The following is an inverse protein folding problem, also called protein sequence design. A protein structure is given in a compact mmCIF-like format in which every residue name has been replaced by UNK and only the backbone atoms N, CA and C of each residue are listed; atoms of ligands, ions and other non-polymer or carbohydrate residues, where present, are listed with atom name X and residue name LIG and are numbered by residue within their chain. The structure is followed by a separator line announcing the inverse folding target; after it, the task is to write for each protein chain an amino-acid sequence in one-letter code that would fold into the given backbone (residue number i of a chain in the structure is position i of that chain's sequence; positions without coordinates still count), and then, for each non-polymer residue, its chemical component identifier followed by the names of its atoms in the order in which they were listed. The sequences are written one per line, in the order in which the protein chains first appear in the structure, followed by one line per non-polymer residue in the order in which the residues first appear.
data_IF_078006644081
#
_entry.id   IF_078006644081
#
_cell.length_a   1.000
_cell.length_b   1.000
_cell.length_c   1.000
_cell.angle_alpha   90.00
_cell.angle_beta   90.00
_cell.angle_gamma   90.00
#
_symmetry.space_group_name_H-M   'P 1'
#
loop_
_entity.id
_entity.type
_entity.pdbx_description
1 polymer ?
#
# COMPACT_ATOMS: atom_id res chain seq x y z
N UNK A 1 35.88 70.26 -8.25
CA UNK A 1 35.84 69.59 -7.10
C UNK A 1 34.39 68.47 -7.05
N UNK A 2 34.92 67.43 -6.86
CA UNK A 2 33.86 65.94 -6.60
C UNK A 2 32.52 66.59 -6.44
N UNK A 3 32.17 65.52 -7.38
CA UNK A 3 30.30 65.20 -6.81
C UNK A 3 30.13 64.09 -7.26
N UNK A 4 30.27 63.46 -5.42
CA UNK A 4 30.20 61.88 -5.47
C UNK A 4 28.84 61.15 -6.21
N UNK A 5 28.46 60.47 -6.87
CA UNK A 5 27.55 59.84 -7.24
C UNK A 5 27.48 58.30 -7.17
N UNK A 6 26.94 57.41 -6.10
CA UNK A 6 27.63 55.85 -5.66
C UNK A 6 26.99 55.38 -6.74
N UNK A 7 28.11 53.84 -7.30
CA UNK A 7 27.31 52.88 -7.40
C UNK A 7 26.77 52.00 -6.14
N UNK A 8 25.33 51.68 -6.39
CA UNK A 8 24.52 51.04 -5.42
C UNK A 8 24.53 49.46 -5.83
N UNK A 9 25.85 48.30 -6.05
CA UNK A 9 25.79 47.25 -6.03
C UNK A 9 25.72 46.75 -4.77
N UNK A 10 24.18 46.28 -4.71
CA UNK A 10 24.08 45.25 -3.67
C UNK A 10 22.88 44.17 -3.70
N UNK A 11 23.34 42.94 -4.10
CA UNK A 11 22.26 42.00 -4.28
C UNK A 11 21.25 41.48 -3.35
N UNK A 12 20.30 41.48 -3.59
CA UNK A 12 19.04 40.44 -3.18
C UNK A 12 19.03 39.06 -3.83
N UNK A 13 19.66 38.30 -2.85
CA UNK A 13 19.18 37.29 -2.96
C UNK A 13 18.37 36.03 -4.16
N UNK A 14 19.46 35.27 -4.42
CA UNK A 14 18.51 33.77 -4.70
C UNK A 14 18.66 33.34 -3.49
N UNK A 15 16.97 33.75 -3.29
CA UNK A 15 15.83 32.56 -2.70
C UNK A 15 16.35 31.33 -3.58
N UNK A 16 16.80 30.25 -2.82
CA UNK A 16 16.66 29.35 -2.87
C UNK A 16 16.28 28.44 -2.81
N UNK A 17 14.75 28.38 -3.22
CA UNK A 17 14.01 27.05 -2.94
C UNK A 17 14.40 25.75 -2.26
N UNK A 18 14.65 25.78 -0.99
CA UNK A 18 14.94 24.42 -0.79
C UNK A 18 13.86 23.64 -0.83
N UNK A 19 13.85 22.61 -1.79
CA UNK A 19 12.69 21.55 -1.80
C UNK A 19 12.79 21.30 -0.14
N UNK A 20 11.35 21.69 -0.20
CA UNK A 20 10.97 20.80 1.71
C UNK A 20 10.63 19.39 1.09
N UNK A 21 11.83 18.79 1.95
CA UNK A 21 11.35 17.49 2.03
C UNK A 21 10.64 17.07 2.79
N UNK A 22 9.66 16.71 1.42
CA UNK A 22 7.88 16.43 1.92
C UNK A 22 7.66 15.09 2.01
N UNK A 23 8.69 13.86 2.19
CA UNK A 23 9.04 12.80 2.62
C UNK A 23 9.05 12.74 4.16
N UNK A 24 8.09 11.91 4.88
CA UNK A 24 8.35 11.39 6.23
C UNK A 24 9.63 11.21 6.47
N UNK A 25 9.98 11.97 7.33
CA UNK A 25 11.67 11.34 7.89
C UNK A 25 11.50 9.84 8.28
N UNK A 26 10.38 9.46 8.56
CA UNK A 26 10.57 7.66 8.90
C UNK A 26 10.71 6.77 7.92
N UNK A 27 10.28 7.40 6.43
CA UNK A 27 10.22 6.29 5.16
C UNK A 27 11.87 5.04 5.10
N UNK A 28 12.74 5.79 6.07
CA UNK A 28 13.98 5.22 6.13
C UNK A 28 14.60 5.34 7.41
N UNK A 29 13.40 4.79 8.16
CA UNK A 29 14.26 4.86 9.83
C UNK A 29 13.50 2.55 10.47
N UNK A 30 14.37 1.97 9.69
CA UNK A 30 14.37 0.69 9.95
C UNK A 30 13.88 0.01 11.41
N UNK A 31 14.15 1.38 12.63
CA UNK A 31 13.82 0.63 14.04
C UNK A 31 12.43 1.30 14.21
N UNK A 32 11.82 1.63 13.68
CA UNK A 32 10.02 2.42 13.57
C UNK A 32 9.29 1.09 13.23
N UNK A 33 9.41 0.17 12.31
CA UNK A 33 9.21 -0.90 11.80
C UNK A 33 9.07 -2.04 13.29
N UNK A 34 7.99 -2.32 13.15
CA UNK A 34 8.06 -4.08 13.96
C UNK A 34 8.64 -5.05 13.51
N UNK A 35 9.48 -5.83 14.34
CA UNK A 35 10.49 -6.97 14.42
C UNK A 35 9.60 -7.89 13.27
N UNK A 36 9.95 -7.69 12.17
CA UNK A 36 8.71 -8.63 11.06
C UNK A 36 9.55 -10.43 11.12
N UNK A 37 10.83 -10.14 11.85
CA UNK A 37 11.68 -11.67 12.02
C UNK A 37 10.55 -12.63 12.78
N UNK A 38 10.24 -12.64 14.15
CA UNK A 38 9.73 -13.12 15.14
C UNK A 38 8.16 -13.91 14.58
N UNK A 39 7.60 -13.52 13.94
CA UNK A 39 6.45 -14.14 12.52
C UNK A 39 7.02 -14.58 11.50
N UNK A 40 8.21 -14.63 11.25
CA UNK A 40 8.66 -15.22 9.47
C UNK A 40 9.57 -16.62 9.89
N UNK A 41 9.81 -17.21 11.30
CA UNK A 41 10.67 -18.24 11.75
C UNK A 41 10.14 -19.54 11.55
N UNK A 42 8.66 -19.29 11.66
CA UNK A 42 7.98 -20.64 11.52
C UNK A 42 7.18 -21.10 10.45
N UNK A 43 7.29 -22.95 10.79
CA UNK A 43 6.87 -22.96 9.44
C UNK A 43 5.44 -23.36 9.24
N UNK A 44 3.99 -22.63 9.02
CA UNK A 44 3.02 -22.28 9.15
C UNK A 44 1.97 -23.61 8.05
N UNK A 45 3.07 -24.34 7.62
CA UNK A 45 2.63 -26.15 6.92
C UNK A 45 1.60 -25.67 5.55
N UNK A 46 1.44 -24.48 5.11
CA UNK A 46 0.74 -23.96 4.52
C UNK A 46 1.23 -23.31 2.76
N UNK A 47 2.62 -23.79 2.76
CA UNK A 47 3.63 -23.76 1.61
C UNK A 47 2.93 -23.88 0.15
N UNK A 48 1.97 -24.69 0.29
CA UNK A 48 1.67 -25.60 -0.81
C UNK A 48 0.05 -24.31 -1.40
N UNK A 49 -0.29 -24.04 -0.36
CA UNK A 49 -1.54 -23.28 -0.50
C UNK A 49 -1.23 -21.88 -1.06
N UNK A 50 -0.10 -21.40 -0.56
CA UNK A 50 0.58 -19.94 -0.94
C UNK A 50 1.27 -20.62 -1.97
N UNK A 51 1.37 -21.16 -2.68
CA UNK A 51 2.07 -21.41 -3.97
C UNK A 51 1.02 -21.76 -5.22
N UNK A 52 -0.33 -22.52 -4.35
CA UNK A 52 -1.21 -22.28 -5.53
C UNK A 52 -2.13 -20.89 -5.95
N UNK A 53 -2.21 -20.40 -4.85
CA UNK A 53 -3.01 -18.81 -5.03
C UNK A 53 -1.68 -17.79 -5.62
N UNK A 54 -0.22 -18.00 -5.57
CA UNK A 54 0.70 -17.58 -6.46
C UNK A 54 0.81 -17.91 -7.43
N UNK A 55 0.68 -19.32 -8.01
CA UNK A 55 0.49 -19.79 -9.32
C UNK A 55 -1.07 -19.19 -10.28
N UNK A 56 -1.95 -19.53 -9.28
CA UNK A 56 -3.29 -18.61 -9.83
C UNK A 56 -2.82 -17.37 -10.66
N UNK A 57 -1.94 -16.40 -9.79
CA UNK A 57 -1.77 -14.90 -9.75
C UNK A 57 -0.53 -14.83 -10.22
N UNK A 58 0.01 -15.87 -11.14
CA UNK A 58 1.63 -15.88 -11.71
C UNK A 58 1.25 -15.17 -13.37
N UNK A 59 1.45 -14.41 -13.37
CA UNK A 59 1.07 -13.85 -15.44
C UNK A 59 -0.12 -13.01 -14.89
N UNK A 60 -0.72 -12.59 -14.20
CA UNK A 60 -1.39 -11.47 -14.14
C UNK A 60 -0.84 -10.13 -14.99
N UNK A 61 -0.82 -10.19 -15.53
CA UNK A 61 -0.59 -8.47 -16.71
C UNK A 61 -0.83 -7.21 -15.79
N UNK A 62 -0.96 -6.23 -16.08
CA UNK A 62 -1.40 -5.20 -15.22
C UNK A 62 -2.74 -4.95 -15.22
N UNK A 63 -3.57 -5.85 -15.68
CA UNK A 63 -4.78 -5.60 -15.99
C UNK A 63 -5.77 -6.66 -15.17
N UNK A 64 -5.94 -7.48 -14.81
CA UNK A 64 -6.10 -8.79 -14.24
C UNK A 64 -6.55 -8.61 -12.57
N UNK A 65 -6.07 -7.84 -11.84
CA UNK A 65 -6.93 -7.56 -10.27
C UNK A 65 -7.33 -5.96 -10.69
N UNK A 66 -8.63 -6.19 -10.17
CA UNK A 66 -8.88 -4.63 -9.71
C UNK A 66 -8.88 -4.16 -8.33
N UNK A 67 -8.54 -2.88 -8.12
CA UNK A 67 -8.65 -2.59 -6.52
C UNK A 67 -9.42 -1.42 -6.97
N UNK A 68 -9.96 -1.08 -6.01
CA UNK A 68 -11.21 -0.34 -5.53
C UNK A 68 -10.78 0.37 -3.75
N UNK A 69 -10.51 1.66 -4.14
CA UNK A 69 -10.29 2.37 -2.64
C UNK A 69 -11.33 3.04 -2.37
N UNK A 70 -11.92 3.09 -1.04
CA UNK A 70 -13.28 3.31 -0.32
C UNK A 70 -12.72 3.88 0.91
N UNK A 71 -13.33 4.92 0.76
CA UNK A 71 -13.26 5.66 2.53
C UNK A 71 -14.95 5.46 3.43
N UNK A 72 -14.69 5.22 4.83
CA UNK A 72 -15.47 4.46 5.26
C UNK A 72 -15.59 5.72 6.44
N UNK A 73 -16.45 5.48 7.78
CA UNK A 73 -16.55 6.22 8.36
C UNK A 73 -15.78 6.01 9.41
N UNK A 74 -15.32 7.50 10.47
CA UNK A 74 -13.87 6.82 11.03
C UNK A 74 -14.14 6.49 12.35
N UNK A 75 -15.13 6.08 12.70
CA UNK A 75 -15.99 5.69 14.28
C UNK A 75 -15.24 4.70 14.04
N UNK A 76 -16.19 3.41 13.35
CA UNK A 76 -16.14 2.47 13.19
C UNK A 76 -15.82 1.92 11.93
N UNK A 77 -15.09 2.60 10.83
CA UNK A 77 -14.43 1.88 9.69
C UNK A 77 -15.66 0.83 9.00
N UNK A 78 -16.94 0.46 9.08
CA UNK A 78 -18.07 -0.49 8.84
C UNK A 78 -18.64 0.26 7.59
N UNK A 79 -18.80 1.37 7.67
CA UNK A 79 -19.92 2.06 6.58
C UNK A 79 -18.63 2.67 5.34
N UNK A 80 -18.90 2.35 4.06
CA UNK A 80 -18.51 2.70 3.30
C UNK A 80 -19.53 5.11 3.02
N UNK A 81 -18.14 5.21 2.68
CA UNK A 81 -18.55 6.73 2.64
C UNK A 81 -18.43 7.27 0.69
N UNK A 82 -17.63 6.86 0.27
CA UNK A 82 -16.86 7.05 -0.93
C UNK A 82 -16.43 6.36 -1.57
N UNK A 83 -16.44 6.46 -2.87
CA UNK A 83 -15.03 5.39 -3.85
C UNK A 83 -14.00 6.35 -4.26
N UNK A 84 -13.09 6.93 -4.05
CA UNK A 84 -11.79 7.52 -4.61
C UNK A 84 -11.11 6.98 -6.05
N UNK A 85 -11.48 5.81 -6.07
CA UNK A 85 -10.76 4.91 -7.25
C UNK A 85 -10.53 3.90 -7.56
N UNK A 86 -11.25 3.25 -8.79
CA UNK A 86 -11.47 2.09 -9.37
C UNK A 86 -10.54 1.75 -10.55
N UNK A 87 -9.48 1.09 -10.61
CA UNK A 87 -8.82 0.65 -11.55
C UNK A 87 -8.21 -0.39 -11.45
N UNK A 88 -7.67 -1.42 -12.65
CA UNK A 88 -7.52 -2.39 -13.14
C UNK A 88 -5.71 -1.80 -12.03
N UNK A 89 -4.86 -3.00 -11.70
CA UNK A 89 -3.55 -2.47 -11.03
C UNK A 89 -2.75 -3.78 -10.98
N UNK A 90 -0.88 -3.61 -11.33
CA UNK A 90 -0.54 -5.07 -10.68
C UNK A 90 -0.53 -5.34 -9.01
N UNK A 91 -1.14 -6.31 -9.04
CA UNK A 91 -0.98 -7.01 -7.40
C UNK A 91 0.78 -6.93 -7.20
N UNK A 92 1.47 -7.34 -6.45
CA UNK A 92 2.85 -7.65 -5.84
C UNK A 92 2.38 -9.06 -4.63
N UNK A 93 2.60 -10.28 -5.34
CA UNK A 93 2.70 -11.41 -4.65
C UNK A 93 3.42 -12.15 -4.77
N UNK A 94 4.32 -13.31 -3.63
CA UNK A 94 4.55 -13.96 -3.47
C UNK A 94 4.99 -15.21 -2.30
N UNK A 95 5.02 -16.21 -2.86
CA UNK A 95 5.17 -17.44 -1.63
C UNK A 95 6.35 -17.24 -0.30
N UNK A 96 6.45 -17.38 0.21
CA UNK A 96 7.29 -17.44 1.70
C UNK A 96 7.56 -18.92 1.65
N UNK A 97 8.91 -18.85 2.32
CA UNK A 97 9.49 -20.47 2.58
C UNK A 97 8.84 -20.91 4.14
N UNK A 98 7.88 -20.08 4.56
CA UNK A 98 7.31 -20.35 5.73
C UNK A 98 6.14 -20.68 6.12
N UNK A 99 5.59 -20.46 4.37
CA UNK A 99 3.81 -21.03 4.20
C UNK A 99 3.20 -19.88 3.95
N UNK A 100 3.53 -18.67 4.15
CA UNK A 100 2.74 -17.12 4.35
C UNK A 100 2.86 -16.78 3.03
N UNK A 101 2.12 -15.66 2.27
CA UNK A 101 1.92 -15.18 1.34
C UNK A 101 2.83 -13.63 1.58
N UNK A 102 3.43 -13.10 0.73
CA UNK A 102 3.76 -11.58 0.73
C UNK A 102 2.49 -10.70 -0.48
N UNK A 103 2.27 -10.39 0.22
CA UNK A 103 0.70 -9.47 -1.07
C UNK A 103 0.85 -8.02 -0.69
N UNK A 104 0.77 -6.88 -2.00
CA UNK A 104 0.68 -6.33 -1.71
C UNK A 104 0.43 -5.50 -3.25
N UNK A 105 0.47 -3.95 -3.30
CA UNK A 105 0.78 -3.39 -5.13
C UNK A 105 1.53 -2.12 -4.88
N UNK A 106 1.81 -2.04 -5.75
CA UNK A 106 3.14 -0.92 -6.02
C UNK A 106 2.82 0.32 -6.46
N UNK A 107 2.89 1.56 -6.09
CA UNK A 107 2.39 3.27 -6.89
C UNK A 107 1.12 3.35 -7.22
N UNK A 108 0.34 2.52 -6.67
CA UNK A 108 -0.92 2.40 -7.42
C UNK A 108 -1.89 4.11 -6.96
N UNK A 109 -2.02 4.59 -7.93
CA UNK A 109 -2.61 6.38 -8.18
C UNK A 109 -3.80 6.05 -7.96
N UNK A 110 -4.31 6.97 -7.32
CA UNK A 110 -5.59 6.90 -6.86
C UNK A 110 -6.06 8.88 -7.92
N UNK A 111 -7.06 8.97 -8.46
CA UNK A 111 -7.50 9.71 -9.87
C UNK A 111 -7.96 11.14 -8.70
N UNK A 112 -8.21 10.48 -7.68
CA UNK A 112 -9.22 12.10 -6.89
C UNK A 112 -8.11 12.49 -5.99
N UNK A 113 -6.83 12.04 -6.19
CA UNK A 113 -5.78 13.13 -5.36
C UNK A 113 -4.36 12.69 -5.86
N UNK A 114 -3.52 13.26 -6.07
CA UNK A 114 -2.35 13.20 -6.59
C UNK A 114 -1.28 12.10 -5.54
N UNK A 115 -1.31 11.18 -5.52
CA UNK A 115 -0.95 10.46 -4.55
C UNK A 115 -0.66 8.65 -4.95
N UNK A 116 0.40 8.41 -5.11
CA UNK A 116 0.67 7.25 -5.22
C UNK A 116 0.96 6.32 -4.30
N UNK A 117 0.13 5.60 -3.93
CA UNK A 117 0.48 4.11 -3.06
C UNK A 117 0.95 2.87 -2.79
N UNK A 118 2.33 2.67 -2.22
CA UNK A 118 2.45 1.14 -2.26
C UNK A 118 2.33 0.66 -0.80
N UNK A 119 1.88 -0.88 -0.81
CA UNK A 119 1.12 -1.88 -0.05
C UNK A 119 1.86 -3.07 0.23
N UNK A 120 2.68 -3.15 1.69
CA UNK A 120 3.28 -4.53 1.56
C UNK A 120 2.33 -5.20 2.85
N UNK A 121 2.32 -6.44 3.00
CA UNK A 121 1.68 -7.31 4.13
C UNK A 121 1.99 -8.78 4.21
N UNK A 122 2.27 -9.62 4.85
CA UNK A 122 2.37 -10.70 5.17
C UNK A 122 1.08 -11.92 5.46
N UNK A 123 0.78 -12.50 4.71
CA UNK A 123 -0.68 -13.12 5.05
C UNK A 123 -0.50 -15.06 5.02
N UNK A 124 -1.05 -14.95 6.36
CA UNK A 124 -1.56 -16.26 6.81
C UNK A 124 -2.65 -16.83 6.25
N UNK A 125 -2.39 -18.28 5.66
CA UNK A 125 -3.60 -18.73 4.63
C UNK A 125 -3.92 -20.00 5.70
N UNK A 126 -5.35 -20.25 5.94
CA UNK A 126 -5.98 -21.24 6.25
C UNK A 126 -7.13 -21.88 5.51
N UNK A 127 -7.07 -23.02 5.75
CA UNK A 127 -8.01 -24.19 4.28
C UNK A 127 -9.25 -23.94 5.54
N UNK A 128 -10.55 -23.72 4.41
CA UNK A 128 -11.47 -24.09 5.23
C UNK A 128 -11.71 -25.34 5.53
N UNK A 129 -12.67 -25.89 5.79
CA UNK A 129 -13.68 -27.14 6.18
C UNK A 129 -14.03 -27.68 5.00
N UNK A 130 -14.45 -26.83 3.85
CA UNK A 130 -15.12 -27.61 2.52
C UNK A 130 -13.98 -27.83 1.47
N UNK A 131 -12.26 -27.43 2.00
CA UNK A 131 -11.31 -27.84 0.83
C UNK A 131 -11.17 -26.91 -0.14
N UNK A 132 -12.32 -26.10 -0.70
CA UNK A 132 -13.10 -25.01 -1.82
C UNK A 132 -12.38 -23.93 -1.64
N UNK A 133 -12.45 -22.79 -0.64
CA UNK A 133 -12.03 -21.93 0.06
C UNK A 133 -10.53 -22.21 1.20
N UNK A 134 -9.71 -20.98 0.50
CA UNK A 134 -8.45 -20.46 1.30
C UNK A 134 -8.85 -19.20 2.29
N UNK A 135 -8.88 -19.13 3.07
CA UNK A 135 -9.04 -17.77 3.87
C UNK A 135 -7.75 -17.65 4.27
N UNK A 136 -7.74 -15.31 3.83
CA UNK A 136 -6.36 -15.17 3.92
C UNK A 136 -6.55 -14.20 5.62
N UNK A 137 -5.62 -14.02 6.31
CA UNK A 137 -5.56 -12.86 7.05
C UNK A 137 -4.46 -12.36 6.96
N UNK A 138 -3.59 -11.31 7.57
CA UNK A 138 -2.42 -10.39 7.93
C UNK A 138 -2.40 -9.36 8.55
N UNK A 139 -1.68 -8.71 9.50
CA UNK A 139 -1.55 -8.31 10.59
C UNK A 139 -0.22 -7.50 10.39
N UNK A 140 -0.21 -6.12 10.72
CA UNK A 140 1.55 -5.60 10.83
C UNK A 140 1.84 -5.18 9.57
N UNK A 141 1.08 -4.76 8.20
CA UNK A 141 1.01 -4.16 7.08
C UNK A 141 1.56 -2.93 6.84
N UNK A 142 2.81 -2.91 6.08
CA UNK A 142 2.87 -1.77 5.86
C UNK A 142 2.22 -0.84 5.00
N UNK A 143 1.58 0.76 4.80
CA UNK A 143 1.47 1.37 3.82
C UNK A 143 2.13 2.60 3.83
N UNK A 144 2.97 2.86 2.39
CA UNK A 144 3.59 3.95 1.95
C UNK A 144 2.87 4.65 1.11
N UNK A 145 3.30 6.46 0.83
CA UNK A 145 2.31 7.38 0.56
C UNK A 145 4.05 7.98 -0.12
N UNK A 146 3.35 8.69 -2.20
CA UNK A 146 4.46 9.43 -2.35
C UNK A 146 3.57 10.19 -3.00
N UNK A 147 4.32 11.07 -3.74
CA UNK A 147 3.96 12.28 -4.76
C UNK A 147 3.70 11.83 -6.27
N UNK A 148 2.89 12.19 -6.73
CA UNK A 148 2.86 11.85 -8.40
C UNK A 148 3.96 12.80 -8.84
N UNK A 149 5.00 12.63 -9.43
CA UNK A 149 6.12 12.99 -10.58
C UNK A 149 5.57 14.67 -10.37
N UNK A 150 6.27 15.59 -10.07
CA UNK A 150 5.40 16.98 -10.81
C UNK A 150 4.03 17.40 -10.39
N UNK A 151 3.48 16.82 -9.63
CA UNK A 151 2.05 17.35 -9.23
C UNK A 151 2.83 18.05 -7.59
N UNK A 152 1.80 19.35 -7.17
CA UNK A 152 2.34 19.48 -5.62
C UNK A 152 0.83 18.52 -4.95
N UNK A 153 1.46 17.62 -3.95
CA UNK A 153 0.04 17.09 -2.77
C UNK A 153 -0.43 18.57 -2.82
N UNK A 154 -1.53 18.33 -1.60
CA UNK A 154 -1.50 19.32 -0.51
C UNK A 154 -0.95 18.68 0.69
N UNK A 155 -1.02 18.42 2.19
CA UNK A 155 -0.86 17.64 2.70
C UNK A 155 -0.75 16.00 2.55
N UNK A 156 0.40 15.57 2.42
CA UNK A 156 0.80 14.41 2.37
C UNK A 156 -0.05 13.63 3.09
N UNK A 157 -0.94 12.40 2.46
CA UNK A 157 -1.48 11.73 3.24
C UNK A 157 -0.30 10.50 4.77
N UNK A 158 -0.75 10.21 5.58
CA UNK A 158 0.15 9.73 6.93
C UNK A 158 0.77 8.22 6.18
N UNK A 159 1.04 7.84 6.67
CA UNK A 159 1.61 6.47 6.40
C UNK A 159 1.41 5.25 7.47
N UNK A 160 1.39 4.42 7.40
CA UNK A 160 0.91 3.25 8.48
C UNK A 160 2.07 1.81 8.71
N UNK A 161 1.74 1.61 9.54
CA UNK A 161 2.81 -0.10 10.05
C UNK A 161 1.73 -0.89 10.43
N UNK A 162 0.74 -0.30 10.63
CA UNK A 162 -0.47 -1.35 11.45
C UNK A 162 -1.48 -2.10 10.43
N UNK A 163 -1.82 -2.14 8.99
CA UNK A 163 -2.16 -2.20 7.74
C UNK A 163 -2.89 -3.60 8.09
N UNK A 164 -3.89 -4.12 8.33
CA UNK A 164 -4.61 -5.06 8.04
C UNK A 164 -5.35 -5.88 6.96
N UNK A 165 -5.25 -6.79 6.63
CA UNK A 165 -5.71 -7.77 5.35
C UNK A 165 -6.79 -9.02 5.85
N UNK A 166 -7.94 -9.12 5.32
CA UNK A 166 -9.00 -9.72 5.49
C UNK A 166 -9.43 -10.14 4.34
N UNK A 167 -9.38 -11.83 3.90
CA UNK A 167 -9.88 -12.10 2.27
C UNK A 167 -10.38 -13.79 2.53
N UNK A 168 -10.52 -14.02 1.46
CA UNK A 168 -10.17 -15.92 1.03
C UNK A 168 -10.17 -15.66 -1.01
N UNK A 169 -9.68 -16.97 -0.68
CA UNK A 169 -9.56 -17.20 -2.42
C UNK A 169 -10.06 -18.68 -2.52
N UNK A 170 -11.34 -19.06 -3.54
CA UNK A 170 -12.17 -19.41 -3.81
C UNK A 170 -11.49 -20.70 -4.86
N UNK A 171 -11.29 -21.43 -4.80
CA UNK A 171 -9.69 -22.57 -5.24
C UNK A 171 -10.93 -22.97 -6.94
N UNK A 172 -11.93 -23.48 -6.69
CA UNK A 172 -12.83 -24.08 -7.95
C UNK A 172 -13.02 -22.92 -9.34
N UNK A 173 -13.14 -21.74 -8.62
CA UNK A 173 -13.51 -20.19 -9.66
C UNK A 173 -12.01 -19.12 -9.74
N UNK A 174 -10.99 -19.75 -9.07
CA UNK A 174 -9.96 -19.28 -9.00
C UNK A 174 -10.25 -17.30 -8.63
N UNK A 175 -11.30 -17.29 -8.14
CA UNK A 175 -11.33 -16.01 -7.20
C UNK A 175 -10.98 -15.36 -6.30
N UNK A 176 -10.21 -14.51 -6.25
CA UNK A 176 -9.67 -14.12 -4.78
C UNK A 176 -10.65 -12.45 -4.23
N UNK A 177 -11.00 -12.30 -3.11
CA UNK A 177 -11.22 -11.10 -2.51
C UNK A 177 -10.72 -10.84 -1.37
N UNK A 178 -9.81 -9.44 -1.34
CA UNK A 178 -9.36 -9.37 -0.33
C UNK A 178 -9.51 -8.09 -0.10
N UNK A 179 -10.01 -7.66 1.59
CA UNK A 179 -10.16 -6.19 2.43
C UNK A 179 -8.95 -6.23 3.12
N UNK A 180 -8.43 -4.71 2.63
CA UNK A 180 -7.06 -4.07 2.89
C UNK A 180 -7.54 -3.13 4.22
N UNK A 181 -7.53 -3.33 4.91
CA UNK A 181 -7.46 -1.97 5.67
C UNK A 181 -6.29 -1.10 5.60
N UNK A 182 -6.15 -0.19 5.32
CA UNK A 182 -4.73 0.82 5.24
C UNK A 182 -4.23 1.19 6.20
N UNK A 183 -5.49 1.11 7.37
CA UNK A 183 -5.03 2.03 8.97
C UNK A 183 -4.46 3.14 9.45
N UNK A 184 -4.54 3.81 8.17
CA UNK A 184 -4.50 5.67 7.77
C UNK A 184 -5.50 6.13 9.07
N UNK A 185 -5.25 7.10 9.66
CA UNK A 185 -5.74 8.01 9.93
C UNK A 185 -7.36 9.07 9.27
N UNK A 186 -7.07 8.73 8.04
CA UNK A 186 -8.18 8.60 7.49
C UNK A 186 -8.72 7.40 6.76
N UNK A 187 -10.20 6.64 7.62
CA UNK A 187 -10.40 5.33 7.18
C UNK A 187 -11.06 4.90 5.80
N UNK A 188 -9.66 4.61 5.28
CA UNK A 188 -9.44 4.00 3.83
C UNK A 188 -9.65 2.53 4.02
N UNK A 189 -9.99 1.45 2.89
CA UNK A 189 -9.62 0.50 2.71
C UNK A 189 -9.31 0.01 1.38
N UNK A 190 -8.43 -1.16 0.62
CA UNK A 190 -8.37 -1.57 -0.53
C UNK A 190 -9.16 -2.19 -0.77
N UNK A 191 -10.61 -2.88 -1.18
CA UNK A 191 -10.94 -3.67 -1.86
C UNK A 191 -10.42 -4.33 -3.33
N UNK A 192 -9.88 -5.68 -3.23
CA UNK A 192 -8.89 -6.17 -4.09
C UNK A 192 -9.45 -7.41 -4.63
N UNK A 193 -10.27 -7.54 -6.04
CA UNK A 193 -10.61 -8.47 -6.49
C UNK A 193 -10.32 -9.08 -8.00
N UNK A 194 -9.53 -10.50 -7.60
CA UNK A 194 -9.09 -10.92 -9.04
C UNK A 194 -9.97 -12.27 -9.58
N UNK A 195 -10.05 -12.40 -10.91
CA UNK A 195 -10.77 -13.38 -11.46
C UNK A 195 -9.84 -13.64 -12.53
N UNK A 196 -9.74 -14.91 -12.80
CA UNK A 196 -8.84 -15.66 -13.59
C UNK A 196 -10.04 -16.29 -14.70
#
# INVERSE_FOLDING_TARGET
MKGLGYIVLFSFMFISCSKDNYYSPDLDDPSLLPDREDYLNEDYGTQALAKEIYEAYLGYGKDSVDIKIVMYDNETRTQPLLTFTESRWPVRMQWLANGALEFGYRNFQTEMMPLEMTTNINVLLELNAVQDTIWLRGTDGSVRTAAVSGQPIGTPLPQSDDAELEGYYVRSSKKLYVLFDLMLPIAMKAHITGTK
#
